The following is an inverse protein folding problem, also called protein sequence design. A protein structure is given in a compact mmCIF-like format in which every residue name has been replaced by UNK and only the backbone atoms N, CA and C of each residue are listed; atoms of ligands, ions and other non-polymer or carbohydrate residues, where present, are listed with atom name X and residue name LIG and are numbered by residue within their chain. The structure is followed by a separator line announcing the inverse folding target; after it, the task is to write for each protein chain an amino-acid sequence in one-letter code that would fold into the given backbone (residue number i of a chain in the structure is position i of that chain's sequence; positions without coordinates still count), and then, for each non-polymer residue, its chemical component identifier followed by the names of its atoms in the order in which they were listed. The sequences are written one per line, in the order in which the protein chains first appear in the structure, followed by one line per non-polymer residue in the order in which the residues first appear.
data_IF_459592165816
#
_entry.id   IF_459592165816
#
_cell.length_a   1.000
_cell.length_b   1.000
_cell.length_c   1.000
_cell.angle_alpha   90.00
_cell.angle_beta   90.00
_cell.angle_gamma   90.00
#
_symmetry.space_group_name_H-M   'P 1'
#
loop_
_entity.id
_entity.type
_entity.pdbx_description
1 polymer ?
#
# COMPACT_ATOMS: atom_id res chain seq x y z
N UNK A 1 2.83 0.79 13.76
CA UNK A 1 2.17 0.59 13.03
C UNK A 1 2.81 1.18 11.42
N UNK A 2 3.17 -0.16 10.43
CA UNK A 2 3.68 0.67 9.32
C UNK A 2 2.75 1.20 8.82
N UNK A 3 2.92 2.05 7.08
CA UNK A 3 2.14 2.79 6.93
C UNK A 3 1.04 2.24 5.86
N UNK A 4 1.71 0.86 5.43
CA UNK A 4 1.06 0.04 4.30
C UNK A 4 0.30 -0.77 5.05
N UNK A 5 0.17 -1.02 6.93
CA UNK A 5 -0.45 -1.10 7.40
C UNK A 5 -2.25 -0.77 7.56
N UNK A 6 -2.11 0.66 7.89
CA UNK A 6 -3.29 1.70 7.69
C UNK A 6 -3.64 2.25 6.27
N UNK A 7 -2.82 1.29 5.70
CA UNK A 7 -3.05 1.34 4.04
C UNK A 7 -4.33 0.14 4.25
N UNK A 8 -4.40 -1.16 4.34
CA UNK A 8 -4.86 -1.90 4.69
C UNK A 8 -6.16 -1.88 5.10
N UNK A 9 -5.99 -1.57 6.34
CA UNK A 9 -7.41 -0.65 7.20
C UNK A 9 -8.24 0.11 6.51
N UNK A 10 -7.71 1.32 6.03
CA UNK A 10 -8.25 1.95 4.94
C UNK A 10 -9.59 0.96 3.95
N UNK A 11 -8.58 0.57 3.38
CA UNK A 11 -9.23 -0.32 2.21
C UNK A 11 -9.94 -1.50 2.62
N UNK A 12 -9.86 -2.00 3.55
CA UNK A 12 -11.22 -3.35 4.36
C UNK A 12 -9.84 -4.27 4.21
N UNK A 13 -8.57 -4.47 4.21
CA UNK A 13 -7.86 -5.38 4.83
C UNK A 13 -6.96 -5.75 3.43
N UNK A 14 -5.93 -6.74 3.43
CA UNK A 14 -5.14 -7.52 2.55
C UNK A 14 -5.87 -7.99 1.64
N UNK A 15 -6.62 -8.50 1.87
CA UNK A 15 -7.56 -9.37 0.61
C UNK A 15 -8.39 -8.18 -0.12
N UNK A 16 -8.77 -7.55 0.19
CA UNK A 16 -9.87 -6.27 -0.43
C UNK A 16 -8.20 -5.38 -1.13
N UNK A 17 -7.48 -5.15 -0.55
CA UNK A 17 -6.39 -4.77 -1.34
C UNK A 17 -5.67 -5.44 -2.34
N UNK A 18 -5.97 -6.46 -2.46
CA UNK A 18 -5.47 -7.44 -3.12
C UNK A 18 -6.81 -7.28 -4.68
N UNK A 19 -7.56 -7.50 -4.31
CA UNK A 19 -8.57 -7.65 -5.30
C UNK A 19 -8.45 -6.17 -6.38
N UNK A 20 -8.56 -5.06 -5.05
CA UNK A 20 -8.00 -3.92 -6.21
C UNK A 20 -6.73 -4.09 -7.20
N UNK A 21 -5.52 -4.72 -6.61
CA UNK A 21 -4.76 -4.76 -7.52
C UNK A 21 -4.43 -6.19 -8.70
N UNK A 22 -5.76 -6.76 -8.27
CA UNK A 22 -5.68 -7.58 -8.77
C UNK A 22 -4.85 -8.94 -8.87
N UNK A 23 -4.04 -9.05 -7.87
CA UNK A 23 -2.93 -9.91 -6.75
C UNK A 23 -3.27 -10.89 -5.91
N UNK A 24 -2.36 -11.68 -6.21
CA UNK A 24 -2.59 -12.49 -4.75
C UNK A 24 -2.80 -12.13 -3.35
N UNK A 25 -3.27 -11.99 -1.77
CA UNK A 25 -3.28 -11.71 -0.94
C UNK A 25 -1.89 -11.54 -0.12
N UNK A 26 -1.09 -13.03 -0.58
CA UNK A 26 0.59 -12.97 -0.36
C UNK A 26 1.36 -12.00 -0.78
N UNK A 27 1.29 -11.87 -2.45
CA UNK A 27 1.66 -10.39 -3.05
C UNK A 27 1.72 -9.40 -2.00
N UNK A 28 0.57 -9.28 -1.62
CA UNK A 28 0.42 -7.73 -1.05
C UNK A 28 0.84 -7.75 0.12
N UNK A 29 0.75 -9.24 0.89
CA UNK A 29 1.43 -9.57 2.11
C UNK A 29 3.31 -8.58 2.08
N UNK A 30 3.57 -9.05 1.23
CA UNK A 30 4.95 -9.20 0.89
C UNK A 30 5.38 -7.32 0.88
N UNK A 31 4.32 -6.57 1.00
CA UNK A 31 4.45 -4.86 1.07
C UNK A 31 4.91 -4.34 2.47
N UNK A 32 4.64 -5.34 3.20
CA UNK A 32 4.89 -5.07 4.31
C UNK A 32 6.91 -5.26 4.49
N UNK A 33 7.38 -5.59 4.25
CA UNK A 33 8.61 -5.42 3.40
C UNK A 33 9.26 -4.41 2.75
N UNK A 34 8.69 -4.21 1.56
CA UNK A 34 8.85 -3.22 0.61
C UNK A 34 7.89 -3.13 -0.38
N UNK A 35 7.41 -1.92 -0.35
CA UNK A 35 6.41 -1.38 -1.47
C UNK A 35 6.79 -1.06 -2.71
N UNK A 36 6.36 -1.72 -4.39
CA UNK A 36 7.11 -0.82 -5.62
C UNK A 36 6.42 0.71 -5.65
N UNK A 37 7.16 0.97 -5.80
CA UNK A 37 7.29 2.76 -5.84
C UNK A 37 6.13 2.94 -7.45
N UNK A 38 5.74 2.02 -8.35
CA UNK A 38 4.52 2.33 -9.14
C UNK A 38 3.31 1.95 -8.67
N UNK A 39 3.25 1.33 -7.40
CA UNK A 39 2.23 0.84 -6.98
C UNK A 39 1.26 1.97 -5.50
N UNK A 40 2.75 2.96 -5.17
CA UNK A 40 2.65 3.30 -4.16
C UNK A 40 1.39 4.68 -3.94
N UNK A 41 1.61 5.48 -5.79
CA UNK A 41 0.65 6.42 -6.36
C UNK A 41 -0.98 5.75 -6.22
N UNK A 42 -0.83 4.32 -6.18
CA UNK A 42 -2.20 3.73 -6.47
C UNK A 42 -2.77 3.86 -5.17
N UNK A 43 -2.10 2.86 -4.23
CA UNK A 43 -2.05 3.37 -2.62
C UNK A 43 -2.47 4.13 -2.13
N UNK A 44 -2.06 5.69 -2.68
CA UNK A 44 -2.26 6.73 -2.22
C UNK A 44 -3.95 6.92 -2.54
N UNK A 45 -4.16 6.67 -4.21
CA UNK A 45 -5.48 7.43 -4.48
C UNK A 45 -6.29 6.28 -3.47
N UNK A 46 -6.48 4.69 -3.17
CA UNK A 46 -7.18 4.38 -2.87
C UNK A 46 -7.17 4.36 -1.58
N UNK A 47 -6.11 5.29 -0.81
CA UNK A 47 -6.55 5.52 0.65
C UNK A 47 -6.84 7.04 0.24
N UNK A 48 -7.52 7.49 -0.47
CA UNK A 48 -8.17 9.49 -0.28
C UNK A 48 -6.77 9.94 0.08
N UNK A 49 -5.87 9.79 -0.12
CA UNK A 49 -4.22 10.75 0.38
C UNK A 49 -3.95 10.78 1.94
N UNK A 50 -4.68 9.06 2.49
CA UNK A 50 -4.40 9.29 3.93
C UNK A 50 -3.32 8.24 3.92
N UNK A 51 -2.40 7.85 3.18
CA UNK A 51 -1.47 7.36 3.47
C UNK A 51 -0.79 7.58 2.07
N UNK A 52 0.31 8.84 2.54
CA UNK A 52 1.39 9.51 1.22
C UNK A 52 2.05 8.41 1.12
N UNK A 53 2.50 8.63 -0.39
CA UNK A 53 3.38 7.65 -1.45
C UNK A 53 4.65 8.13 -0.58
N UNK A 54 5.33 9.26 0.11
CA UNK A 54 6.38 9.44 0.62
C UNK A 54 6.51 8.69 2.14
N UNK A 55 5.18 8.33 3.02
CA UNK A 55 5.33 7.76 3.92
C UNK A 55 5.74 5.91 3.17
N UNK A 56 4.88 5.80 2.24
CA UNK A 56 5.53 4.25 1.78
C UNK A 56 6.64 3.77 1.49
N UNK A 57 7.65 4.55 1.13
CA UNK A 57 8.74 4.75 0.59
C UNK A 57 9.73 5.79 0.64
N UNK A 58 9.77 6.19 1.82
CA UNK A 58 10.69 7.41 2.43
C UNK A 58 11.91 7.54 1.33
N UNK A 59 12.76 6.27 1.11
CA UNK A 59 14.32 6.14 0.03
C UNK A 59 14.03 6.52 -1.20
N UNK A 60 12.90 7.25 -1.53
CA UNK A 60 12.45 7.37 -2.91
C UNK A 60 12.36 9.34 -3.33
N UNK A 61 11.99 9.79 -2.34
CA UNK A 61 11.60 11.06 -2.22
C UNK A 61 11.62 11.97 -1.14
N UNK A 62 12.96 11.76 -1.54
CA UNK A 62 14.08 13.21 -0.20
C UNK A 62 14.07 14.03 -1.94
#
# INVERSE_FOLDING_TARGET
MLPIEKAYEIVGGISAMARHFNLTPWAVSKWREKVPAERCAKIEELTAGKVKKSELRPDLWD
#
